data_IF_866280729721
#
_entry.id   IF_866280729721
#
_cell.length_a   1.000
_cell.length_b   1.000
_cell.length_c   1.000
_cell.angle_alpha   90.00
_cell.angle_beta   90.00
_cell.angle_gamma   90.00
#
_symmetry.space_group_name_H-M   'P 1'
#
loop_
_entity.id
_entity.type
_entity.pdbx_description
1 polymer ?
#
# COMPACT_ATOMS: atom_id res chain seq x y z
N UNK A 1 71.59 4.80 -29.88
CA UNK A 1 70.89 3.64 -30.03
C UNK A 1 70.21 2.64 -29.34
N UNK A 2 70.83 3.41 -27.84
CA UNK A 2 70.33 3.15 -26.45
C UNK A 2 69.35 3.39 -25.42
N UNK A 3 68.62 4.84 -26.08
CA UNK A 3 68.10 5.41 -25.41
C UNK A 3 66.38 5.15 -25.60
N UNK A 4 65.90 4.50 -26.80
CA UNK A 4 64.75 3.61 -26.68
C UNK A 4 64.57 2.48 -26.25
N UNK A 5 65.90 1.88 -25.95
CA UNK A 5 65.39 0.35 -25.43
C UNK A 5 65.36 0.33 -23.83
N UNK A 6 65.96 1.50 -23.45
CA UNK A 6 65.58 2.20 -21.95
C UNK A 6 63.92 2.31 -21.64
N UNK A 7 63.37 3.46 -22.18
CA UNK A 7 61.90 3.50 -22.28
C UNK A 7 60.91 2.24 -22.59
N UNK A 8 61.48 1.69 -23.57
CA UNK A 8 60.74 0.09 -23.43
C UNK A 8 60.61 -0.52 -22.37
N UNK A 9 61.93 -0.46 -21.96
CA UNK A 9 61.91 -1.49 -20.43
C UNK A 9 61.78 -0.44 -19.31
N UNK A 10 61.43 0.74 -19.00
CA UNK A 10 60.71 0.97 -18.55
C UNK A 10 59.46 1.39 -18.39
N UNK A 11 58.52 1.40 -19.87
CA UNK A 11 57.06 1.04 -19.66
C UNK A 11 56.96 -0.56 -19.28
N UNK A 12 58.00 -1.56 -19.74
CA UNK A 12 57.58 -2.76 -19.92
C UNK A 12 57.25 -3.14 -17.96
N UNK A 13 58.64 -2.68 -17.66
CA UNK A 13 58.55 -2.69 -15.95
C UNK A 13 57.54 -2.12 -14.80
N UNK A 14 56.67 -0.98 -15.37
CA UNK A 14 56.02 -0.38 -14.91
C UNK A 14 54.67 -0.81 -15.34
N UNK A 15 54.12 -1.79 -16.39
CA UNK A 15 53.42 -2.53 -16.65
C UNK A 15 52.85 -3.48 -15.72
N UNK A 16 54.27 -4.30 -15.67
CA UNK A 16 54.20 -5.63 -14.87
C UNK A 16 54.37 -5.79 -13.62
N UNK A 17 54.64 -3.82 -13.10
CA UNK A 17 54.58 -3.54 -11.21
C UNK A 17 52.94 -4.13 -11.32
N UNK A 18 52.08 -3.26 -12.32
CA UNK A 18 50.78 -2.64 -12.29
C UNK A 18 49.67 -4.19 -12.23
N UNK A 19 50.31 -5.37 -12.77
CA UNK A 19 49.59 -6.75 -12.80
C UNK A 19 49.79 -7.28 -11.18
N UNK A 20 51.06 -7.07 -10.53
CA UNK A 20 51.07 -7.86 -9.29
C UNK A 20 50.71 -6.78 -8.17
N UNK A 21 50.04 -5.92 -7.84
CA UNK A 21 49.93 -5.24 -7.19
C UNK A 21 48.35 -4.87 -6.46
N UNK A 22 47.55 -5.89 -6.27
CA UNK A 22 46.13 -5.42 -6.06
C UNK A 22 45.25 -6.79 -5.45
N UNK A 23 45.52 -7.34 -4.37
CA UNK A 23 44.99 -8.40 -3.79
C UNK A 23 44.09 -7.89 -2.72
N UNK A 24 43.75 -6.82 -2.31
CA UNK A 24 43.20 -6.41 -1.65
C UNK A 24 42.18 -5.25 -1.94
N UNK A 25 40.58 -5.88 -2.43
CA UNK A 25 39.60 -4.71 -2.50
C UNK A 25 38.62 -5.68 -2.84
N UNK A 26 37.32 -5.48 -1.48
CA UNK A 26 36.84 -6.47 -1.21
C UNK A 26 36.14 -7.91 -1.36
N UNK A 27 36.43 -8.74 -0.56
CA UNK A 27 36.04 -9.97 -0.31
C UNK A 27 35.15 -10.51 1.09
N UNK A 28 34.72 -9.47 1.69
CA UNK A 28 33.61 -9.41 2.63
C UNK A 28 31.96 -9.71 2.39
N UNK A 29 31.59 -9.58 1.44
CA UNK A 29 30.21 -10.03 1.07
C UNK A 29 30.03 -11.08 0.36
N UNK A 30 30.84 -11.83 -0.62
CA UNK A 30 31.01 -13.09 -0.80
C UNK A 30 31.06 -14.01 -0.27
N UNK A 31 31.41 -13.61 1.26
CA UNK A 31 32.07 -15.23 2.12
C UNK A 31 30.89 -15.72 2.66
N UNK A 32 29.36 -14.86 2.09
CA UNK A 32 28.15 -15.94 3.03
C UNK A 32 27.72 -16.56 2.38
N UNK A 33 27.80 -16.31 1.21
CA UNK A 33 27.23 -17.17 -0.57
C UNK A 33 27.67 -18.87 -0.43
N UNK A 34 29.36 -18.25 0.07
CA UNK A 34 29.85 -19.30 -0.30
C UNK A 34 30.57 -20.26 0.70
N UNK A 35 29.89 -19.77 2.01
CA UNK A 35 30.23 -20.55 3.53
C UNK A 35 29.19 -21.35 3.72
N UNK A 36 28.72 -22.24 3.40
CA UNK A 36 27.12 -23.08 4.05
C UNK A 36 27.26 -23.49 5.38
N UNK A 37 28.55 -23.44 5.92
CA UNK A 37 28.29 -23.06 7.30
C UNK A 37 27.77 -22.24 8.39
N UNK A 38 27.15 -20.97 7.20
CA UNK A 38 26.48 -19.93 7.84
C UNK A 38 24.82 -20.06 7.76
N UNK A 39 24.72 -21.01 6.48
CA UNK A 39 23.44 -20.88 6.01
C UNK A 39 22.65 -22.16 6.52
N UNK A 40 21.11 -21.76 6.52
CA UNK A 40 19.96 -22.92 7.21
C UNK A 40 20.51 -23.97 6.09
N UNK A 41 20.34 -25.14 5.81
CA UNK A 41 20.19 -26.28 5.03
C UNK A 41 19.09 -26.18 3.88
N UNK A 42 19.35 -26.39 2.35
CA UNK A 42 18.16 -26.65 1.91
C UNK A 42 17.30 -27.80 1.72
N UNK A 43 16.25 -27.59 2.37
CA UNK A 43 15.13 -28.61 2.05
C UNK A 43 14.61 -29.28 1.11
N UNK A 44 14.81 -30.74 0.51
CA UNK A 44 14.43 -30.91 -0.71
C UNK A 44 12.89 -30.42 -1.31
N UNK A 45 12.20 -30.14 -0.34
CA UNK A 45 10.90 -29.77 0.05
C UNK A 45 10.44 -28.80 0.24
N UNK A 46 11.31 -27.41 -0.85
CA UNK A 46 11.28 -26.15 -0.93
C UNK A 46 10.23 -26.48 -2.38
N UNK A 47 8.89 -25.05 -2.22
CA UNK A 47 7.96 -25.41 -2.39
C UNK A 47 8.15 -24.38 -4.20
N UNK A 48 8.24 -24.99 -4.96
CA UNK A 48 8.53 -24.90 -6.60
C UNK A 48 7.11 -24.58 -7.46
N UNK A 49 7.49 -24.56 -8.60
CA UNK A 49 6.64 -24.05 -9.88
C UNK A 49 5.53 -25.11 -9.96
N UNK A 50 6.13 -26.36 -10.02
CA UNK A 50 5.10 -27.59 -10.06
C UNK A 50 4.60 -28.30 -8.89
N UNK A 51 5.31 -27.68 -7.54
CA UNK A 51 4.87 -27.89 -6.47
C UNK A 51 4.85 -27.32 -4.96
N UNK A 52 4.28 -26.23 -5.66
CA UNK A 52 3.34 -24.81 -4.68
C UNK A 52 2.89 -25.32 -3.13
N UNK A 53 2.98 -24.87 -2.31
CA UNK A 53 2.23 -25.08 -1.11
C UNK A 53 1.07 -23.77 -0.95
N UNK A 54 -0.32 -23.95 -0.18
CA UNK A 54 -1.01 -22.91 -0.39
C UNK A 54 -0.75 -22.32 1.28
N UNK A 55 -0.31 -20.81 1.20
CA UNK A 55 -0.05 -19.70 2.21
C UNK A 55 -0.73 -20.19 3.20
N UNK A 56 -0.19 -20.13 4.56
CA UNK A 56 -1.18 -19.84 5.94
C UNK A 56 -2.36 -19.02 5.63
N UNK A 57 -3.38 -19.08 6.50
CA UNK A 57 -4.30 -18.19 6.63
C UNK A 57 -4.13 -16.70 6.99
N UNK A 58 -4.62 -15.70 6.55
CA UNK A 58 -4.27 -14.54 6.12
C UNK A 58 -4.20 -13.53 7.17
N UNK A 59 -3.07 -13.15 8.07
CA UNK A 59 -3.29 -12.24 8.97
C UNK A 59 -2.95 -10.72 8.70
N UNK A 60 -3.87 -10.14 9.37
CA UNK A 60 -4.49 -8.75 9.14
C UNK A 60 -3.16 -7.90 9.69
N UNK A 61 -2.24 -7.31 8.82
CA UNK A 61 -1.04 -6.02 9.49
C UNK A 61 -1.20 -4.49 8.61
N UNK A 62 -0.89 -3.95 9.27
CA UNK A 62 -1.07 -2.75 8.83
C UNK A 62 0.17 -2.22 7.37
N UNK A 63 -0.11 -1.62 6.18
CA UNK A 63 -1.22 -0.81 6.16
C UNK A 63 -2.26 -1.76 5.03
N UNK A 64 -2.92 -2.91 5.36
CA UNK A 64 -3.68 -3.77 4.67
C UNK A 64 -4.94 -2.56 4.60
N UNK A 65 -5.86 -2.71 3.30
CA UNK A 65 -7.06 -2.23 3.32
C UNK A 65 -8.33 -3.65 3.45
N UNK A 66 -9.26 -2.59 4.21
CA UNK A 66 -10.30 -4.03 4.27
C UNK A 66 -11.47 -3.44 3.51
N UNK A 67 -12.60 -4.24 3.09
CA UNK A 67 -13.86 -3.86 2.86
C UNK A 67 -14.70 -4.39 4.44
N UNK A 68 -15.68 -3.43 4.65
CA UNK A 68 -16.05 -3.94 5.56
C UNK A 68 -17.52 -3.70 5.47
N UNK A 69 -18.33 -4.32 5.53
CA UNK A 69 -20.26 -4.54 4.84
C UNK A 69 -21.22 -4.77 6.18
N UNK A 70 -21.76 -4.05 5.77
CA UNK A 70 -23.10 -3.90 7.40
C UNK A 70 -23.79 -5.28 6.89
N UNK A 71 -24.27 -5.82 6.61
CA UNK A 71 -25.61 -6.48 6.31
C UNK A 71 -26.66 -6.72 6.92
N UNK A 72 -26.53 -6.68 8.53
CA UNK A 72 -27.47 -6.04 9.16
C UNK A 72 -27.26 -5.20 10.41
N UNK A 73 -27.64 -4.22 10.86
CA UNK A 73 -27.43 -3.19 11.70
C UNK A 73 -28.61 -2.42 12.64
N UNK A 74 -29.53 -3.47 12.88
CA UNK A 74 -30.75 -3.44 13.99
C UNK A 74 -30.48 -2.79 15.39
N UNK A 75 -30.83 -1.55 15.48
CA UNK A 75 -30.13 -0.89 16.95
C UNK A 75 -30.75 -1.41 17.99
N UNK A 76 -30.35 -1.50 19.25
CA UNK A 76 -30.86 -2.14 20.62
C UNK A 76 -31.97 -1.13 20.81
N UNK A 77 -32.94 -1.44 21.30
CA UNK A 77 -34.04 -1.17 21.90
C UNK A 77 -33.69 -0.30 23.35
N UNK A 78 -34.37 0.79 24.03
CA UNK A 78 -35.34 1.49 22.92
C UNK A 78 -34.49 2.62 22.15
N UNK A 79 -34.59 2.42 20.46
CA UNK A 79 -34.39 3.33 19.96
C UNK A 79 -34.82 4.95 19.76
N UNK A 80 -34.12 6.35 20.14
CA UNK A 80 -34.84 7.67 19.79
C UNK A 80 -34.02 7.72 18.49
N UNK A 81 -35.33 8.96 17.46
CA UNK A 81 -35.34 9.03 16.14
C UNK A 81 -33.82 9.49 16.24
N UNK A 82 -33.39 9.69 14.97
CA UNK A 82 -31.70 10.77 14.63
C UNK A 82 -32.57 11.64 13.20
N UNK A 83 -31.84 12.71 13.11
CA UNK A 83 -31.63 13.00 12.02
C UNK A 83 -31.57 12.48 10.47
N UNK A 84 -31.95 12.35 9.64
CA UNK A 84 -31.82 11.47 7.80
C UNK A 84 -32.31 10.05 8.60
N UNK A 85 -32.94 9.83 9.96
CA UNK A 85 -33.89 8.17 9.59
C UNK A 85 -35.28 9.14 8.93
N UNK A 86 -35.70 7.53 8.09
CA UNK A 86 -36.67 7.59 7.93
C UNK A 86 -38.09 6.91 8.68
N UNK A 87 -39.35 7.42 8.80
CA UNK A 87 -40.32 6.62 9.49
C UNK A 87 -41.58 6.36 8.12
N UNK A 88 -42.06 5.26 8.25
CA UNK A 88 -43.00 5.09 7.48
C UNK A 88 -44.58 5.66 8.78
N UNK A 89 -45.14 6.21 8.33
CA UNK A 89 -46.71 7.17 8.84
C UNK A 89 -47.68 6.42 7.95
N UNK A 90 -48.82 5.83 8.62
CA UNK A 90 -50.06 5.43 8.17
C UNK A 90 -51.06 5.97 9.58
N UNK A 91 -52.19 6.53 8.46
CA UNK A 91 -53.43 7.05 9.63
C UNK A 91 -54.85 6.63 8.53
N UNK A 92 -55.55 6.51 9.91
CA UNK A 92 -57.04 6.01 9.50
C UNK A 92 -57.71 7.21 10.31
N UNK A 93 -58.68 8.01 9.57
CA UNK A 93 -59.96 8.65 10.30
C UNK A 93 -59.64 10.30 9.65
N UNK A 94 -58.34 10.59 8.39
CA UNK A 94 -58.35 11.78 8.12
C UNK A 94 -59.47 11.60 6.69
N UNK A 95 -59.69 13.15 6.15
CA UNK A 95 -60.60 13.71 5.08
C UNK A 95 -59.27 12.54 3.58
N UNK A 96 -60.48 12.03 2.63
CA UNK A 96 -59.22 11.81 1.60
C UNK A 96 -58.83 12.16 0.65
N UNK A 97 -59.08 13.89 0.77
CA UNK A 97 -58.42 14.65 -0.10
C UNK A 97 -57.36 15.41 0.99
N UNK A 98 -56.72 14.79 2.07
CA UNK A 98 -55.36 15.24 2.96
C UNK A 98 -54.82 13.68 3.72
N UNK A 99 -54.37 12.81 2.77
CA UNK A 99 -54.06 11.70 3.90
C UNK A 99 -52.51 11.97 4.08
N UNK A 100 -52.40 11.26 5.26
CA UNK A 100 -51.10 11.67 6.00
C UNK A 100 -50.65 9.98 6.19
N UNK A 101 -49.87 9.74 4.90
CA UNK A 101 -49.19 7.98 4.53
C UNK A 101 -48.43 8.27 3.50
N UNK A 102 -46.99 7.79 4.07
CA UNK A 102 -46.02 7.85 2.94
C UNK A 102 -44.98 7.35 4.14
N UNK A 103 -43.70 7.99 3.73
CA UNK A 103 -42.19 7.57 4.13
C UNK A 103 -41.87 8.91 4.43
N UNK A 104 -41.23 9.66 6.04
CA UNK A 104 -41.02 10.91 6.41
C UNK A 104 -39.93 10.78 6.61
N UNK A 105 -38.86 11.54 6.02
CA UNK A 105 -37.40 12.01 6.35
C UNK A 105 -37.35 12.64 7.35
N UNK A 106 -36.83 12.35 8.54
CA UNK A 106 -36.46 13.05 10.02
C UNK A 106 -35.37 14.19 9.17
N UNK A 107 -35.80 15.74 9.06
CA UNK A 107 -34.78 16.72 8.61
C UNK A 107 -32.93 16.81 9.59
N UNK A 108 -32.40 17.38 8.92
CA UNK A 108 -31.32 17.72 9.63
C UNK A 108 -31.27 19.04 10.89
N UNK A 109 -32.79 19.27 10.82
CA UNK A 109 -33.18 20.29 11.87
C UNK A 109 -33.51 19.55 12.60
N UNK A 110 -33.94 17.87 12.99
CA UNK A 110 -34.12 17.03 13.62
C UNK A 110 -36.34 17.09 13.17
N UNK A 111 -36.73 17.78 12.25
CA UNK A 111 -38.27 17.98 12.49
C UNK A 111 -38.71 17.00 11.24
N UNK A 112 -39.77 16.58 11.29
CA UNK A 112 -40.93 16.12 10.29
C UNK A 112 -41.90 17.38 9.94
N UNK A 113 -42.30 17.45 8.44
CA UNK A 113 -43.57 18.02 7.87
C UNK A 113 -44.61 17.32 7.58
N UNK A 114 -45.10 17.32 7.94
CA UNK A 114 -47.08 16.38 7.79
C UNK A 114 -47.48 16.48 6.51
N UNK A 115 -47.39 17.49 6.12
CA UNK A 115 -48.09 18.45 4.75
C UNK A 115 -49.62 18.52 5.13
N UNK A 116 -50.74 19.42 4.23
CA UNK A 116 -51.73 19.37 3.89
C UNK A 116 -52.62 20.40 5.15
N UNK A 117 -51.17 21.34 5.69
CA UNK A 117 -51.66 22.21 6.17
C UNK A 117 -52.12 21.89 7.87
N UNK A 118 -51.84 20.66 8.09
CA UNK A 118 -51.10 19.83 9.53
C UNK A 118 -50.27 20.71 10.18
N UNK A 119 -49.18 21.28 9.45
CA UNK A 119 -48.19 21.96 10.02
C UNK A 119 -48.15 23.63 10.61
N UNK A 120 -49.65 23.79 10.35
CA UNK A 120 -50.03 24.97 10.92
C UNK A 120 -50.99 25.02 12.02
N UNK A 121 -51.02 25.60 13.42
CA UNK A 121 -51.35 25.61 14.49
C UNK A 121 -52.88 25.95 14.36
N UNK A 122 -53.16 26.74 13.25
CA UNK A 122 -54.80 27.80 13.18
C UNK A 122 -54.79 28.52 11.84
N UNK A 123 -55.97 28.26 11.27
CA UNK A 123 -55.65 29.02 9.80
C UNK A 123 -55.40 30.51 9.98
N UNK A 124 -53.67 30.47 8.84
CA UNK A 124 -53.41 31.51 8.82
C UNK A 124 -52.26 31.64 10.05
N UNK A 125 -51.81 30.36 10.42
CA UNK A 125 -50.69 30.99 11.89
C UNK A 125 -49.67 30.04 11.15
N UNK A 126 -48.13 30.40 12.51
CA UNK A 126 -46.91 30.02 11.33
C UNK A 126 -46.77 28.62 11.86
N UNK A 127 -46.34 28.24 11.10
CA UNK A 127 -45.74 26.69 10.23
C UNK A 127 -44.67 26.27 11.25
N UNK A 128 -44.78 25.43 11.84
CA UNK A 128 -44.16 24.92 12.85
C UNK A 128 -43.96 23.54 12.50
N UNK A 129 -42.59 22.88 12.07
CA UNK A 129 -42.86 21.46 11.82
C UNK A 129 -42.53 20.53 13.32
N UNK A 130 -42.62 19.31 13.10
CA UNK A 130 -42.80 18.62 14.26
C UNK A 130 -41.48 18.02 14.72
N UNK A 131 -41.27 18.19 15.78
CA UNK A 131 -39.35 17.55 16.20
C UNK A 131 -39.87 15.94 16.45
N UNK A 132 -39.30 15.49 16.01
CA UNK A 132 -39.37 14.21 16.08
C UNK A 132 -37.72 13.41 16.42
N UNK A 133 -36.76 14.19 16.36
CA UNK A 133 -35.75 13.60 16.91
C UNK A 133 -35.47 13.64 18.36
N UNK A 134 -34.85 12.41 18.54
CA UNK A 134 -34.60 12.08 20.02
C UNK A 134 -35.55 11.68 20.72
N UNK A 135 -36.66 11.24 19.95
CA UNK A 135 -38.18 10.75 20.34
C UNK A 135 -38.02 9.71 20.43
N UNK A 136 -38.28 8.26 21.01
CA UNK A 136 -38.48 7.54 20.57
C UNK A 136 -40.15 6.41 19.95
N UNK A 137 -40.12 5.92 19.11
CA UNK A 137 -41.24 5.34 17.55
C UNK A 137 -42.50 5.64 18.84
N UNK A 138 -42.94 5.25 19.72
CA UNK A 138 -43.88 5.40 20.83
C UNK A 138 -44.51 6.79 20.96
N UNK A 139 -42.92 7.35 21.12
CA UNK A 139 -43.20 8.91 21.46
C UNK A 139 -43.82 10.08 20.36
N UNK A 140 -42.91 9.76 19.09
CA UNK A 140 -43.51 10.04 18.01
C UNK A 140 -44.69 9.59 17.40
N UNK A 141 -45.00 8.40 17.48
CA UNK A 141 -46.44 8.31 17.37
C UNK A 141 -47.72 9.16 17.98
N UNK A 142 -47.44 9.15 19.42
CA UNK A 142 -47.89 10.17 20.48
C UNK A 142 -48.31 11.79 19.76
N UNK A 143 -46.97 12.14 19.64
CA UNK A 143 -47.04 13.48 18.90
C UNK A 143 -47.03 13.69 17.35
N UNK A 144 -47.22 12.96 16.93
CA UNK A 144 -48.22 13.23 15.66
C UNK A 144 -49.96 13.24 15.89
N UNK A 145 -50.26 11.82 16.51
CA UNK A 145 -51.57 11.37 16.67
C UNK A 145 -52.02 13.10 17.33
N UNK A 146 -51.03 14.01 18.34
CA UNK A 146 -51.69 15.08 19.03
C UNK A 146 -52.11 16.14 18.53
N UNK A 147 -50.95 16.39 17.13
CA UNK A 147 -50.83 17.40 15.95
C UNK A 147 -52.16 17.11 15.19
N UNK A 148 -52.48 15.65 14.89
CA UNK A 148 -53.65 15.74 13.67
C UNK A 148 -55.39 16.09 14.54
N UNK A 149 -54.98 15.66 15.74
CA UNK A 149 -55.96 15.95 16.71
C UNK A 149 -56.43 17.24 17.21
N UNK A 150 -55.97 18.36 16.47
CA UNK A 150 -56.45 19.57 16.37
C UNK A 150 -57.52 19.85 15.07
N UNK A 151 -57.01 19.00 14.25
CA UNK A 151 -57.41 19.02 12.75
C UNK A 151 -59.17 18.13 12.71
N UNK A 152 -58.72 16.92 13.38
CA UNK A 152 -59.79 15.86 12.93
C UNK A 152 -60.17 15.18 14.42
N UNK A 153 -61.32 14.87 14.49
CA UNK A 153 -61.86 13.70 15.50
C UNK A 153 -61.21 12.29 15.56
N UNK A 154 -60.51 11.98 16.58
CA UNK A 154 -59.68 10.79 16.94
C UNK A 154 -59.42 10.07 15.61
N UNK A 155 -57.86 10.64 15.23
CA UNK A 155 -57.22 9.87 14.40
C UNK A 155 -56.28 8.73 14.92
N UNK A 156 -56.63 8.02 14.55
CA UNK A 156 -55.42 6.52 14.19
C UNK A 156 -54.14 6.84 13.82
N UNK A 157 -53.13 6.94 14.25
CA UNK A 157 -52.05 6.92 13.63
C UNK A 157 -51.14 5.53 14.09
N UNK A 158 -49.87 5.58 12.89
CA UNK A 158 -49.37 3.49 13.17
C UNK A 158 -48.10 4.76 12.65
N UNK A 159 -46.79 4.53 13.44
CA UNK A 159 -45.33 5.01 12.75
C UNK A 159 -44.43 3.51 12.89
N UNK A 160 -44.03 3.17 11.89
CA UNK A 160 -42.73 2.22 12.33
C UNK A 160 -41.41 3.04 10.98
N UNK A 161 -40.41 2.93 11.78
CA UNK A 161 -39.16 2.74 11.52
C UNK A 161 -38.90 2.05 10.15
N UNK A 162 -38.48 3.03 8.99
CA UNK A 162 -38.39 1.97 7.70
C UNK A 162 -37.04 2.02 7.30
N UNK A 163 -35.92 3.31 7.86
CA UNK A 163 -34.67 3.68 7.30
C UNK A 163 -33.60 4.20 8.66
N UNK A 164 -32.67 3.79 8.37
CA UNK A 164 -31.66 4.26 9.51
C UNK A 164 -30.90 4.68 9.45
N UNK A 165 -30.21 6.37 9.07
CA UNK A 165 -28.84 6.77 8.40
C UNK A 165 -27.75 5.78 9.45
N UNK A 166 -27.10 5.29 10.29
CA UNK A 166 -25.97 4.73 10.88
C UNK A 166 -25.73 3.48 9.59
N UNK A 167 -26.36 2.86 8.41
CA UNK A 167 -25.65 1.78 7.66
C UNK A 167 -24.33 2.38 7.12
N UNK A 168 -24.34 3.61 6.85
CA UNK A 168 -23.79 4.20 5.39
C UNK A 168 -22.26 4.40 5.91
N UNK A 169 -22.17 4.78 7.47
CA UNK A 169 -20.86 5.25 8.03
C UNK A 169 -19.69 4.19 7.94
N UNK A 170 -20.17 2.79 8.41
CA UNK A 170 -19.70 1.59 8.46
C UNK A 170 -19.18 1.08 7.28
N UNK A 171 -19.93 0.53 6.44
CA UNK A 171 -19.70 0.28 5.05
C UNK A 171 -18.88 1.11 4.10
N UNK A 172 -17.95 -0.02 3.53
CA UNK A 172 -16.77 0.74 3.11
C UNK A 172 -15.07 0.60 2.91
N UNK A 173 -13.99 0.89 2.28
CA UNK A 173 -13.19 0.51 2.54
C UNK A 173 -12.12 1.27 4.00
N UNK A 174 -11.62 0.45 4.44
CA UNK A 174 -10.76 0.36 6.25
C UNK A 174 -9.35 0.06 6.01
N UNK A 175 -8.98 1.53 5.67
CA UNK A 175 -7.25 1.19 6.39
C UNK A 175 -7.23 0.80 7.39
N UNK A 176 -6.08 -0.39 7.81
CA UNK A 176 -5.65 -0.58 8.88
C UNK A 176 -4.78 0.34 9.62
N UNK A 177 -4.79 1.04 10.53
CA UNK A 177 -3.66 2.16 10.64
C UNK A 177 -2.31 1.93 11.32
N UNK A 178 -1.51 1.93 11.59
CA UNK A 178 0.02 1.74 12.23
C UNK A 178 -0.46 0.98 13.73
N UNK A 179 -0.99 1.58 14.80
CA UNK A 179 -1.99 1.03 15.69
C UNK A 179 -2.07 -0.42 15.96
N UNK A 180 -3.05 -0.65 14.46
CA UNK A 180 -3.42 -1.70 14.33
C UNK A 180 -5.10 -2.17 14.39
N UNK A 181 -5.52 -0.73 14.39
CA UNK A 181 -7.09 -0.65 14.38
C UNK A 181 -7.92 -0.17 12.95
N UNK A 182 -9.05 -0.34 12.96
CA UNK A 182 -9.20 0.07 11.95
C UNK A 182 -10.60 1.05 12.20
N UNK A 183 -10.93 2.36 11.59
CA UNK A 183 -11.88 3.41 12.33
C UNK A 183 -13.12 2.90 11.91
N UNK A 184 -14.42 2.97 12.13
CA UNK A 184 -16.21 2.29 11.79
C UNK A 184 -16.45 3.87 12.29
N UNK A 185 -16.49 4.94 11.55
CA UNK A 185 -16.86 6.09 11.57
C UNK A 185 -17.04 6.67 12.97
N UNK A 186 -18.31 7.32 13.27
CA UNK A 186 -18.38 7.56 14.70
C UNK A 186 -18.70 6.62 15.48
N UNK A 187 -18.42 5.40 14.88
CA UNK A 187 -19.04 4.29 16.64
C UNK A 187 -17.32 3.66 16.87
N UNK A 188 -16.18 4.33 16.40
CA UNK A 188 -15.15 4.43 17.20
C UNK A 188 -14.22 3.57 16.33
N UNK A 189 -13.15 2.99 17.13
CA UNK A 189 -12.08 2.30 16.50
C UNK A 189 -12.15 0.44 17.13
N UNK A 190 -11.73 -0.33 15.93
CA UNK A 190 -11.69 -2.15 16.87
C UNK A 190 -10.14 -2.37 16.16
N UNK A 191 -9.55 -3.05 17.10
CA UNK A 191 -8.14 -3.33 16.79
C UNK A 191 -8.62 -4.71 15.89
N UNK A 192 -7.70 -4.87 15.04
CA UNK A 192 -7.83 -6.54 14.07
C UNK A 192 -5.81 -6.91 13.66
N UNK A 193 -5.57 -5.76 13.77
CA UNK A 193 -3.89 -6.44 13.87
C UNK A 193 -3.65 -8.08 14.68
N UNK A 194 -2.98 -8.79 13.99
CA UNK A 194 -2.93 -10.75 14.38
C UNK A 194 -4.21 -11.05 13.83
N UNK A 195 -5.53 -10.51 13.78
CA UNK A 195 -6.45 -11.49 13.72
C UNK A 195 -6.38 -11.89 12.25
N UNK A 196 -7.17 -13.42 11.88
CA UNK A 196 -7.50 -13.70 10.58
C UNK A 196 -9.29 -12.89 10.35
N UNK A 197 -9.04 -12.78 9.13
CA UNK A 197 -10.91 -12.16 8.41
C UNK A 197 -11.99 -12.49 9.46
N UNK A 198 -12.46 -13.63 9.49
CA UNK A 198 -12.99 -14.38 10.76
C UNK A 198 -12.96 -13.87 12.25
N UNK A 199 -11.66 -13.78 12.19
CA UNK A 199 -11.28 -12.99 13.80
C UNK A 199 -11.67 -11.43 14.32
N UNK A 200 -11.68 -10.98 13.02
CA UNK A 200 -11.32 -9.69 12.67
C UNK A 200 -13.13 -9.31 12.58
N UNK A 201 -13.93 -9.81 11.35
CA UNK A 201 -15.73 -10.37 11.56
C UNK A 201 -15.95 -9.99 13.08
N UNK A 202 -15.87 -11.47 13.69
CA UNK A 202 -16.47 -11.71 15.29
C UNK A 202 -15.84 -10.63 15.71
N UNK A 203 -14.76 -9.89 15.91
CA UNK A 203 -14.48 -8.71 16.87
C UNK A 203 -15.01 -7.33 16.45
N UNK A 204 -14.98 -6.87 15.23
CA UNK A 204 -16.53 -6.23 14.62
C UNK A 204 -17.70 -5.92 15.06
N UNK A 205 -18.13 -7.19 15.17
CA UNK A 205 -19.37 -7.66 15.68
C UNK A 205 -19.86 -7.58 17.36
N UNK A 206 -18.78 -8.02 17.85
CA UNK A 206 -19.12 -8.35 18.75
C UNK A 206 -18.45 -6.23 19.24
N UNK A 207 -17.64 -5.98 19.20
CA UNK A 207 -18.07 -4.13 18.94
C UNK A 207 -19.37 -3.30 19.03
N UNK A 208 -19.89 -3.24 17.56
CA UNK A 208 -20.95 -3.30 17.02
C UNK A 208 -22.41 -4.14 17.80
N UNK A 209 -22.42 -4.62 18.88
CA UNK A 209 -23.01 -5.40 19.53
C UNK A 209 -23.70 -4.16 21.20
N UNK A 210 -22.59 -3.28 21.27
CA UNK A 210 -22.99 -2.43 22.07
C UNK A 210 -24.35 -1.62 22.05
N UNK A 211 -24.64 -1.37 20.29
CA UNK A 211 -25.03 -0.79 19.75
C UNK A 211 -25.88 -1.10 19.15
N UNK A 212 -26.18 -2.09 18.61
CA UNK A 212 -27.10 -2.93 17.54
C UNK A 212 -27.32 -4.49 18.16
N UNK A 213 -28.53 -4.98 18.10
CA UNK A 213 -28.93 -6.27 18.06
C UNK A 213 -28.75 -7.01 17.11
N UNK A 214 -28.02 -7.78 17.58
CA UNK A 214 -27.79 -8.91 16.51
C UNK A 214 -26.72 -8.68 15.21
N UNK A 215 -25.56 -7.73 15.45
CA UNK A 215 -24.74 -6.88 14.12
C UNK A 215 -24.48 -8.12 13.20
N UNK A 216 -24.43 -7.70 11.92
CA UNK A 216 -24.12 -8.92 11.00
C UNK A 216 -23.48 -8.11 9.73
N UNK A 217 -22.09 -8.49 9.57
CA UNK A 217 -20.93 -7.47 8.79
C UNK A 217 -20.57 -8.98 8.52
N UNK A 218 -19.70 -8.83 6.67
CA UNK A 218 -18.80 -9.32 6.14
C UNK A 218 -17.61 -8.14 6.21
N UNK A 219 -16.52 -8.78 6.65
CA UNK A 219 -15.53 -8.11 5.90
C UNK A 219 -14.36 -8.99 5.08
N UNK A 220 -13.51 -8.77 4.40
CA UNK A 220 -12.74 -9.09 3.30
C UNK A 220 -11.64 -7.88 3.60
N UNK A 221 -10.25 -9.06 2.78
CA UNK A 221 -9.43 -7.95 2.23
C UNK A 221 -9.31 -7.74 1.24
N UNK A 222 -9.54 -5.69 0.71
CA UNK A 222 -9.66 -5.46 -0.48
C UNK A 222 -8.36 -5.05 -0.86
N UNK A 223 -6.98 -4.64 -0.14
CA UNK A 223 -5.88 -4.28 -0.82
C UNK A 223 -4.64 -5.72 0.12
N UNK A 224 -4.50 -6.03 0.04
CA UNK A 224 -3.10 -6.97 0.64
C UNK A 224 -1.73 -6.44 0.19
N UNK A 225 -1.51 -5.08 1.76
CA UNK A 225 -0.53 -4.25 1.72
C UNK A 225 0.42 -4.75 2.47
N UNK A 226 0.10 -5.16 3.58
CA UNK A 226 1.13 -5.88 4.63
C UNK A 226 2.16 -7.32 4.18
N UNK A 227 2.10 -7.66 3.37
CA UNK A 227 2.61 -9.15 2.69
C UNK A 227 3.53 -8.19 1.59
N UNK A 228 4.32 -8.59 1.52
CA UNK A 228 5.45 -7.87 0.57
C UNK A 228 7.22 -9.09 0.66
N UNK A 229 7.05 -9.57 -1.07
CA UNK A 229 8.65 -9.92 -1.22
C UNK A 229 9.60 -8.48 -1.52
N UNK A 230 10.55 -8.51 -1.24
CA UNK A 230 11.71 -8.06 -2.28
C UNK A 230 12.38 -8.18 -3.47
N UNK A 231 12.54 -7.53 -4.29
CA UNK A 231 13.44 -7.65 -5.51
C UNK A 231 14.86 -6.75 -5.28
N UNK A 232 16.20 -7.38 -5.31
CA UNK A 232 17.08 -6.40 -4.65
C UNK A 232 17.83 -6.56 -5.79
N UNK A 233 18.37 -5.41 -7.04
CA UNK A 233 18.77 -5.57 -8.34
C UNK A 233 20.71 -4.45 -7.30
N UNK A 234 21.66 -5.45 -7.75
CA UNK A 234 23.04 -4.84 -7.22
C UNK A 234 23.58 -3.84 -8.46
N UNK A 235 23.70 -2.57 -7.74
CA UNK A 235 24.02 -1.39 -9.16
C UNK A 235 25.08 -1.76 -9.25
N UNK A 236 26.02 -2.45 -9.16
CA UNK A 236 27.12 -2.13 -9.83
C UNK A 236 28.05 -0.83 -9.58
N UNK A 237 28.65 -1.10 -7.86
CA UNK A 237 29.18 0.17 -7.34
C UNK A 237 28.73 1.40 -6.81
N UNK A 238 27.43 1.51 -7.97
CA UNK A 238 26.38 2.73 -7.83
C UNK A 238 25.20 2.78 -6.35
N UNK A 239 25.24 1.58 -5.94
CA UNK A 239 24.21 1.51 -4.76
C UNK A 239 23.03 0.53 -5.09
N UNK A 240 22.67 -0.48 -4.47
CA UNK A 240 21.81 -1.50 -4.80
C UNK A 240 19.89 -0.83 -4.97
N UNK A 241 19.18 -0.99 -5.80
CA UNK A 241 17.97 -0.57 -5.75
C UNK A 241 17.19 -1.74 -5.30
N UNK A 242 16.13 -1.42 -3.98
CA UNK A 242 15.40 -2.12 -3.88
C UNK A 242 13.93 -2.25 -4.17
N UNK A 243 13.29 -3.14 -4.80
CA UNK A 243 11.73 -2.87 -4.89
C UNK A 243 10.74 -3.61 -4.53
N UNK A 244 9.93 -3.85 -3.88
CA UNK A 244 8.99 -3.99 -2.82
C UNK A 244 7.37 -3.98 -3.79
N UNK A 245 7.53 -6.17 -3.44
CA UNK A 245 6.53 -6.34 -4.87
C UNK A 245 5.26 -7.03 -3.55
N UNK A 246 4.00 -7.14 -3.86
CA UNK A 246 3.02 -7.46 -3.46
C UNK A 246 2.89 -8.81 -3.21
N UNK A 247 2.75 -9.73 -2.92
CA UNK A 247 2.27 -11.25 -2.36
C UNK A 247 1.08 -11.55 -3.14
N UNK A 248 0.68 -12.37 -3.89
CA UNK A 248 -0.31 -12.51 -4.40
C UNK A 248 -0.59 -14.72 -4.17
N UNK A 249 0.32 -15.06 -3.72
CA UNK A 249 0.35 -16.74 -3.19
C UNK A 249 1.15 -17.51 -4.38
N UNK A 250 1.10 -17.22 -5.47
CA UNK A 250 1.81 -18.34 -6.74
C UNK A 250 2.87 -17.42 -7.31
N UNK A 251 3.31 -16.51 -6.39
CA UNK A 251 4.22 -15.96 -6.72
C UNK A 251 5.53 -16.86 -7.32
N UNK A 252 6.64 -16.62 -8.21
CA UNK A 252 7.34 -17.58 -8.80
C UNK A 252 8.67 -16.56 -8.64
N UNK A 253 9.91 -17.12 -8.85
CA UNK A 253 11.35 -16.70 -9.09
C UNK A 253 11.15 -15.68 -10.37
N UNK A 254 10.58 -16.74 -11.43
CA UNK A 254 10.48 -16.28 -12.79
C UNK A 254 9.00 -15.05 -12.73
N UNK A 255 8.12 -14.96 -11.93
CA UNK A 255 6.90 -14.33 -12.17
C UNK A 255 7.83 -12.79 -11.71
N UNK A 256 8.12 -12.47 -10.32
CA UNK A 256 9.23 -11.56 -9.71
C UNK A 256 9.81 -11.01 -10.59
N UNK A 257 10.60 -11.49 -11.38
CA UNK A 257 11.86 -11.09 -12.01
C UNK A 257 11.41 -10.48 -13.17
N UNK A 258 10.24 -11.01 -14.25
CA UNK A 258 10.01 -10.80 -15.13
C UNK A 258 9.01 -9.37 -15.12
N UNK A 259 8.52 -8.97 -13.77
CA UNK A 259 8.24 -7.47 -14.11
C UNK A 259 8.86 -6.42 -13.92
N UNK A 260 10.22 -6.80 -13.55
CA UNK A 260 11.16 -5.69 -13.98
C UNK A 260 11.75 -5.40 -15.24
N UNK A 261 11.51 -4.05 -15.53
CA UNK A 261 12.40 -4.16 -17.26
C UNK A 261 13.39 -3.86 -16.89
N UNK A 262 14.29 -4.05 -16.22
CA UNK A 262 16.08 -3.73 -16.25
C UNK A 262 16.90 -4.84 -16.43
N UNK A 263 16.29 -6.07 -16.31
CA UNK A 263 17.03 -7.17 -16.62
C UNK A 263 18.16 -7.19 -18.09
N UNK A 264 17.42 -6.86 -18.66
CA UNK A 264 17.86 -6.48 -20.30
C UNK A 264 19.47 -6.26 -20.27
N UNK A 265 19.59 -5.27 -19.39
CA UNK A 265 21.04 -4.52 -19.46
C UNK A 265 22.28 -5.34 -18.78
N UNK A 266 21.83 -6.11 -17.83
CA UNK A 266 23.03 -6.64 -16.63
C UNK A 266 22.88 -7.99 -17.35
N UNK A 267 23.68 -8.38 -17.69
CA UNK A 267 23.96 -9.96 -18.10
C UNK A 267 24.52 -10.43 -16.37
N UNK A 268 23.28 -10.47 -15.65
CA UNK A 268 23.36 -11.05 -14.20
C UNK A 268 24.46 -12.13 -14.11
N UNK A 269 25.35 -12.21 -13.66
CA UNK A 269 25.93 -13.94 -13.42
C UNK A 269 25.66 -14.97 -12.42
N UNK A 270 24.79 -14.23 -11.46
CA UNK A 270 24.33 -14.94 -10.35
C UNK A 270 22.84 -14.74 -9.68
N UNK A 271 22.02 -15.16 -9.18
CA UNK A 271 20.61 -15.30 -8.95
C UNK A 271 20.40 -16.11 -7.92
N UNK A 272 19.37 -15.23 -6.80
CA UNK A 272 19.38 -16.05 -5.92
C UNK A 272 18.06 -15.54 -5.13
N UNK A 273 17.71 -16.39 -3.64
CA UNK A 273 16.14 -16.07 -2.91
C UNK A 273 17.25 -16.48 -2.01
N UNK A 274 17.33 -15.13 -0.98
CA UNK A 274 17.82 -14.98 0.53
C UNK A 274 16.24 -15.16 1.16
N UNK A 275 15.82 -16.49 1.87
CA UNK A 275 14.36 -16.05 2.62
C UNK A 275 14.71 -16.32 4.25
N UNK A 276 13.69 -15.39 4.85
CA UNK A 276 14.24 -15.24 6.02
C UNK A 276 13.60 -16.40 7.14
N UNK A 277 14.78 -16.85 7.79
CA UNK A 277 14.68 -18.38 8.94
C UNK A 277 14.39 -17.58 10.19
N UNK A 278 14.39 -18.61 10.93
CA UNK A 278 13.89 -18.00 12.42
C UNK A 278 15.21 -17.87 13.00
N UNK A 279 15.54 -16.57 13.50
CA UNK A 279 17.23 -16.33 13.71
C UNK A 279 17.91 -17.01 15.07
N UNK A 280 16.95 -17.97 15.44
CA UNK A 280 17.37 -18.92 16.45
C UNK A 280 18.35 -19.93 16.76
N UNK A 281 17.80 -21.08 15.40
CA UNK A 281 18.53 -22.47 15.44
C UNK A 281 19.03 -22.60 13.25
N UNK A 282 18.62 -21.53 12.86
CA UNK A 282 19.00 -22.43 11.32
C UNK A 282 19.00 -20.74 10.46
N UNK A 283 20.14 -20.02 9.97
CA UNK A 283 20.51 -18.68 9.30
C UNK A 283 19.18 -18.40 8.39
N UNK A 284 19.91 -17.44 7.81
CA UNK A 284 18.76 -17.29 6.35
C UNK A 284 18.79 -18.40 5.84
N UNK A 285 17.67 -18.58 4.99
CA UNK A 285 17.66 -19.55 3.50
C UNK A 285 18.06 -18.83 2.38
N UNK A 286 19.60 -19.46 2.11
CA UNK A 286 19.89 -19.00 -0.07
C UNK A 286 19.59 -19.97 -0.63
N UNK A 287 18.75 -19.73 -1.87
CA UNK A 287 18.21 -20.58 -2.45
C UNK A 287 18.90 -20.18 -3.98
N UNK A 288 19.82 -21.06 -4.68
CA UNK A 288 19.95 -20.42 -5.82
C UNK A 288 19.18 -20.22 -7.61
N UNK A 289 18.87 -19.56 -8.11
CA UNK A 289 17.97 -19.45 -8.96
C UNK A 289 19.25 -19.98 -10.11
N UNK A 290 18.82 -20.95 -11.09
CA UNK A 290 19.57 -21.23 -12.41
C UNK A 290 18.14 -20.51 -13.47
N UNK A 291 18.67 -19.01 -13.80
CA UNK A 291 17.94 -18.28 -14.84
C UNK A 291 17.60 -18.58 -16.40
N UNK A 292 18.80 -19.16 -16.82
CA UNK A 292 18.88 -19.76 -17.84
C UNK A 292 18.45 -21.13 -18.14
N UNK A 293 18.16 -21.73 -16.90
CA UNK A 293 17.24 -23.11 -17.09
C UNK A 293 16.26 -22.87 -16.99
N UNK A 294 15.54 -21.92 -16.73
CA UNK A 294 14.20 -21.84 -16.16
C UNK A 294 13.54 -21.01 -17.44
N UNK A 295 14.40 -19.73 -18.30
CA UNK A 295 14.51 -19.10 -19.48
C UNK A 295 14.41 -19.73 -20.17
N UNK A 296 15.37 -20.63 -20.82
CA UNK A 296 15.90 -20.91 -21.64
C UNK A 296 14.79 -22.55 -22.23
N UNK A 297 15.54 -23.31 -21.07
CA UNK A 297 15.21 -24.89 -20.46
C UNK A 297 13.68 -25.38 -19.94
N UNK A 298 12.80 -24.43 -19.64
CA UNK A 298 12.03 -24.31 -18.72
C UNK A 298 12.24 -25.65 -18.11
N UNK A 299 13.51 -25.11 -17.49
CA UNK A 299 13.93 -26.01 -15.76
C UNK A 299 13.39 -25.51 -14.85
N UNK A 300 12.02 -25.92 -14.16
CA UNK A 300 11.00 -25.94 -12.86
C UNK A 300 12.42 -26.15 -11.71
N UNK A 301 13.30 -26.86 -11.70
CA UNK A 301 14.21 -26.89 -10.53
C UNK A 301 14.40 -26.07 -9.57
N UNK A 302 14.39 -24.82 -9.64
CA UNK A 302 14.81 -23.80 -9.49
C UNK A 302 13.96 -22.01 -9.48
N UNK A 303 12.94 -22.90 -9.90
CA UNK A 303 11.62 -21.77 -9.67
C UNK A 303 11.11 -21.84 -8.99
N UNK A 304 11.48 -21.40 -7.43
CA UNK A 304 10.98 -21.45 -6.34
C UNK A 304 9.37 -20.69 -6.14
N UNK A 305 8.54 -20.76 -5.64
CA UNK A 305 7.10 -19.84 -5.00
C UNK A 305 7.94 -19.13 -3.65
N UNK A 306 7.89 -17.84 -4.29
CA UNK A 306 8.01 -17.19 -3.31
C UNK A 306 7.03 -16.70 -1.87
N UNK A 307 7.71 -16.40 -1.05
CA UNK A 307 6.81 -16.65 0.78
C UNK A 307 7.43 -15.19 0.95
N UNK A 308 6.45 -14.45 2.12
CA UNK A 308 6.74 -13.02 2.82
C UNK A 308 7.64 -12.79 3.45
N UNK A 309 8.37 -11.63 2.70
CA UNK A 309 9.98 -11.07 3.50
C UNK A 309 10.64 -12.17 2.51
N UNK A 310 11.05 -12.51 1.23
CA UNK A 310 11.58 -13.45 0.70
C UNK A 310 12.40 -11.44 0.04
N UNK A 311 13.63 -11.83 -0.25
CA UNK A 311 15.00 -11.28 -1.06
C UNK A 311 14.85 -11.78 -2.57
N UNK A 312 14.62 -11.16 -3.58
CA UNK A 312 15.22 -12.35 -4.64
C UNK A 312 16.18 -11.65 -4.91
N UNK A 313 17.56 -11.43 -4.85
CA UNK A 313 18.69 -10.97 -5.41
C UNK A 313 19.09 -11.13 -6.61
N UNK A 314 19.58 -10.13 -7.74
CA UNK A 314 20.22 -9.97 -8.97
C UNK A 314 21.58 -9.83 -9.00
N UNK A 315 22.24 -10.44 -8.56
CA UNK A 315 23.98 -9.87 -8.48
C UNK A 315 24.44 -9.37 -9.98
N UNK A 316 24.88 -8.01 -10.17
CA UNK A 316 25.50 -7.92 -11.38
C UNK A 316 27.24 -8.77 -12.01
N UNK A 317 27.39 -8.47 -13.11
CA UNK A 317 28.25 -8.97 -13.87
C UNK A 317 29.83 -7.92 -13.25
N UNK A 318 30.27 -9.07 -13.05
CA UNK A 318 32.11 -8.59 -12.66
C UNK A 318 32.50 -7.49 -13.10
N UNK A 319 32.39 -8.04 -15.15
CA UNK A 319 32.89 -6.60 -15.43
C UNK A 319 32.68 -5.82 -15.52
N UNK A 320 31.00 -4.76 -15.03
CA UNK A 320 30.26 -3.88 -15.20
C UNK A 320 31.18 -3.27 -13.95
N UNK A 321 31.13 -3.51 -12.60
CA UNK A 321 31.65 -3.66 -11.25
C UNK A 321 32.79 -2.59 -11.60
N UNK A 322 33.98 -3.34 -12.18
CA UNK A 322 35.36 -3.08 -12.66
C UNK A 322 35.06 -2.40 -13.57
N UNK A 323 34.58 -1.70 -14.79
CA UNK A 323 34.04 -0.42 -15.43
C UNK A 323 33.87 1.00 -14.83
N UNK A 324 33.03 0.31 -13.98
CA UNK A 324 32.20 1.47 -12.81
C UNK A 324 32.76 1.92 -11.76
N UNK A 325 34.20 0.75 -11.04
CA UNK A 325 34.76 1.29 -10.23
C UNK A 325 36.84 1.83 -10.97
N UNK A 326 36.81 1.82 -12.51
CA UNK A 326 37.33 2.89 -13.10
C UNK A 326 37.19 4.17 -13.20
N UNK A 327 35.87 4.17 -13.98
CA UNK A 327 35.11 5.07 -14.09
C UNK A 327 35.24 6.38 -12.70
N UNK A 328 34.73 5.30 -11.88
CA UNK A 328 35.33 6.47 -10.42
C UNK A 328 36.57 6.93 -10.10
N UNK A 329 37.29 5.92 -10.71
CA UNK A 329 38.76 6.11 -10.04
C UNK A 329 38.95 7.32 -10.94
N UNK A 330 38.91 7.29 -12.43
CA UNK A 330 39.47 8.30 -13.37
C UNK A 330 38.98 9.75 -13.21
N UNK A 331 37.53 9.60 -12.62
CA UNK A 331 36.36 11.18 -13.24
C UNK A 331 36.89 12.04 -12.61
N UNK A 332 38.02 12.45 -11.54
CA UNK A 332 38.53 13.36 -11.08
C UNK A 332 39.45 13.70 -11.80
N UNK A 333 40.18 12.91 -12.54
CA UNK A 333 41.20 13.19 -12.99
C UNK A 333 40.89 13.75 -14.54
N UNK A 334 39.45 13.04 -15.02
CA UNK A 334 38.88 14.05 -16.20
C UNK A 334 38.41 15.24 -16.07
N UNK A 335 37.72 15.24 -14.61
CA UNK A 335 36.96 16.58 -14.22
C UNK A 335 38.20 17.61 -14.18
N UNK A 336 39.49 16.98 -13.68
CA UNK A 336 40.62 18.41 -13.44
C UNK A 336 40.85 18.95 -15.09
N UNK A 337 41.06 17.57 -15.90
CA UNK A 337 42.02 17.85 -16.98
C UNK A 337 41.01 18.85 -18.31
N UNK A 338 39.45 18.63 -17.64
CA UNK A 338 38.67 19.45 -18.44
C UNK A 338 38.32 21.07 -18.16
N UNK A 339 38.82 20.93 -16.90
CA UNK A 339 38.88 22.23 -16.47
C UNK A 339 40.67 23.12 -16.98
N UNK A 340 41.40 21.63 -17.18
CA UNK A 340 42.69 22.74 -18.00
C UNK A 340 42.48 22.84 -19.48
N UNK A 341 41.73 21.95 -20.15
CA UNK A 341 41.33 22.13 -21.91
C UNK A 341 40.60 23.71 -21.63
N UNK A 342 39.59 23.58 -20.94
CA UNK A 342 38.65 25.26 -21.24
C UNK A 342 39.42 26.61 -20.47
N UNK A 343 40.75 26.08 -19.96
CA UNK A 343 41.29 27.29 -19.19
C UNK A 343 42.24 27.43 -20.20
N UNK A 344 42.88 26.91 -21.01
CA UNK A 344 44.04 26.31 -21.80
C UNK A 344 43.23 27.93 -23.21
N UNK A 345 42.10 27.17 -23.93
CA UNK A 345 41.07 27.91 -24.77
C UNK A 345 40.68 29.37 -24.33
N UNK A 346 40.26 29.21 -22.71
CA UNK A 346 39.84 30.63 -22.31
C UNK A 346 41.17 31.86 -22.83
N UNK A 347 42.32 31.20 -22.22
CA UNK A 347 43.69 32.14 -22.55
C UNK A 347 43.95 32.08 -24.02
N UNK A 348 43.51 31.63 -24.66
CA UNK A 348 43.57 31.64 -26.02
C UNK A 348 42.77 33.21 -26.69
N UNK A 349 41.93 32.90 -26.65
CA UNK A 349 40.54 33.88 -26.81
C UNK A 349 41.26 35.23 -26.14
N UNK A 350 41.28 35.28 -24.91
CA UNK A 350 41.42 36.32 -24.05
C UNK A 350 43.31 37.31 -24.83
N UNK A 351 44.27 36.28 -24.84
CA UNK A 351 45.10 36.73 -25.88
C UNK A 351 44.58 37.25 -27.03
N UNK A 352 43.70 36.99 -28.16
CA UNK A 352 43.66 37.07 -29.42
C UNK A 352 42.71 38.58 -29.28
N UNK A 353 42.30 38.62 -27.68
CA UNK A 353 41.52 40.38 -27.80
C UNK A 353 42.36 41.01 -27.17
N UNK A 354 43.23 40.83 -26.41
CA UNK A 354 44.39 41.88 -25.91
C UNK A 354 45.27 42.31 -27.43
N UNK A 355 45.34 41.58 -28.55
CA UNK A 355 46.05 41.83 -29.74
C UNK A 355 45.01 42.54 -30.56
N UNK A 356 43.47 42.80 -31.11
CA UNK A 356 42.93 43.78 -30.92
C UNK A 356 42.77 45.18 -30.94
N UNK A 357 43.11 44.87 -29.60
CA UNK A 357 43.15 46.35 -28.58
C UNK A 357 44.44 47.31 -28.64
N UNK A 358 45.48 46.61 -29.33
CA UNK A 358 46.96 47.22 -29.53
C UNK A 358 46.57 47.57 -31.00
N UNK A 359 45.68 47.56 -31.68
CA UNK A 359 45.89 48.18 -33.11
C UNK A 359 45.02 49.29 -33.13
N UNK A 360 44.20 49.82 -32.43
CA UNK A 360 43.06 50.59 -32.37
C UNK A 360 43.76 52.27 -31.96
N UNK A 361 44.90 52.23 -31.58
CA UNK A 361 46.07 53.49 -31.22
C UNK A 361 46.25 54.11 -31.70
N UNK A 362 46.74 53.91 -33.14
CA UNK A 362 47.70 53.93 -34.05
C UNK A 362 46.63 54.03 -35.74
N UNK A 363 46.17 55.48 -35.42
CA UNK A 363 45.37 55.82 -36.87
C UNK A 363 44.54 57.43 -36.88
#
# INVERSE_FOLDING_TARGET
MNMQKYQLVALLTVLVCSFMGCQTFNHTFDRYLDHPEHNAPIYPEQPKELQMVTMPDYVIEPPDLLSIQAVNLIPNAPYTLHPLDTITVETSGLPEEQPVIGEYTVGIDGTVTLGFGYDEQTLGGAYRPLRLAGLTVPEAQAVIRERLAVHVQNPVVWVRLAGISAHQEISGEHLVAPDGTVTLGSYGRVRVVGMTVDQAKSAIQQFLSTRFANPEVAVDVFGYNSKIYYVVLQGAGLGDRVVPMPITGKDTALDALSQIDSLSSANSTRMWIARPGPNGQCGDQILPIDWQGITQRGDVATNYQLMPGDRVFVAENKLVAFDTALAKLISPIERVLGVTLLGTQTARTIHLFDRTNTNLNNF
#
